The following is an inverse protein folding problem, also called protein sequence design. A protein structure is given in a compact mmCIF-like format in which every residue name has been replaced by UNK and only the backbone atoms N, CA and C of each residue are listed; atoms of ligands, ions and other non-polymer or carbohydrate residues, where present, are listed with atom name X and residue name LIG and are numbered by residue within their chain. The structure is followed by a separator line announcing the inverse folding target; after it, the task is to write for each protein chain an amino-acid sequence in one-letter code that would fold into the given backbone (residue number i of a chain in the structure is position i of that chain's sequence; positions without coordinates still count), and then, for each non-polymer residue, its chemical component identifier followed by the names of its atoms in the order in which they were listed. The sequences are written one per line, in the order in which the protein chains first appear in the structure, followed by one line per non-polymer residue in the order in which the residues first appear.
data_IF_735539451592
#
_entry.id   IF_735539451592
#
_cell.length_a   1.000
_cell.length_b   1.000
_cell.length_c   1.000
_cell.angle_alpha   90.00
_cell.angle_beta   90.00
_cell.angle_gamma   90.00
#
_symmetry.space_group_name_H-M   'P 1'
#
loop_
_entity.id
_entity.type
_entity.pdbx_description
1 polymer ?
#
# COMPACT_ATOMS: atom_id res chain seq x y z
N UNK A 1 -22.33 19.89 -20.57
CA UNK A 1 -23.49 21.34 -19.31
C UNK A 1 -23.07 22.53 -20.06
N UNK A 2 -22.29 23.05 -20.65
CA UNK A 2 -22.16 24.67 -21.20
C UNK A 2 -23.08 24.70 -22.20
N UNK A 3 -23.10 23.82 -23.10
CA UNK A 3 -24.50 24.26 -24.13
C UNK A 3 -25.89 24.40 -23.77
N UNK A 4 -26.40 23.75 -22.42
CA UNK A 4 -27.14 23.81 -21.52
C UNK A 4 -28.02 25.63 -20.88
N UNK A 5 -26.38 25.70 -20.88
CA UNK A 5 -26.41 26.91 -20.68
C UNK A 5 -26.16 28.62 -21.17
N UNK A 6 -25.94 28.11 -21.87
CA UNK A 6 -25.48 28.37 -23.30
C UNK A 6 -27.25 28.98 -23.60
N UNK A 7 -28.05 28.37 -24.45
CA UNK A 7 -29.50 28.07 -24.21
C UNK A 7 -30.00 28.57 -23.94
N UNK A 8 -29.90 28.13 -22.17
CA UNK A 8 -31.19 28.98 -21.17
C UNK A 8 -30.42 30.36 -21.37
N UNK A 9 -29.71 31.45 -21.34
CA UNK A 9 -28.82 32.57 -21.68
C UNK A 9 -29.77 32.83 -23.18
N UNK A 10 -29.47 32.24 -24.21
CA UNK A 10 -30.16 32.87 -25.77
C UNK A 10 -32.26 32.80 -25.30
N UNK A 11 -32.28 32.06 -24.66
CA UNK A 11 -34.06 31.80 -23.77
C UNK A 11 -34.07 33.24 -23.60
N UNK A 12 -33.44 33.55 -22.50
CA UNK A 12 -33.26 34.99 -21.93
C UNK A 12 -33.70 36.15 -22.76
N UNK A 13 -32.57 36.27 -23.81
CA UNK A 13 -32.49 37.41 -24.21
C UNK A 13 -33.47 37.53 -25.42
N UNK A 14 -33.78 36.20 -26.29
CA UNK A 14 -34.81 36.12 -27.02
C UNK A 14 -36.33 36.73 -26.81
N UNK A 15 -36.46 36.05 -24.99
CA UNK A 15 -37.60 36.71 -24.47
C UNK A 15 -37.84 38.26 -24.07
N UNK A 16 -37.10 39.02 -23.89
CA UNK A 16 -36.83 39.89 -23.50
C UNK A 16 -37.31 41.24 -24.12
N UNK A 17 -37.61 41.21 -25.76
CA UNK A 17 -38.07 42.12 -26.65
C UNK A 17 -39.39 41.81 -26.83
N UNK A 18 -39.95 40.35 -26.61
CA UNK A 18 -40.91 39.81 -26.69
C UNK A 18 -42.28 39.85 -25.93
N UNK A 19 -41.41 39.52 -24.90
CA UNK A 19 -42.68 39.50 -23.47
C UNK A 19 -42.75 40.74 -22.24
N UNK A 20 -44.01 40.76 -21.89
CA UNK A 20 -43.96 42.13 -21.25
C UNK A 20 -43.32 41.47 -19.70
N UNK A 21 -42.85 42.62 -19.25
CA UNK A 21 -41.99 42.54 -18.27
C UNK A 21 -42.41 41.50 -16.99
N UNK A 22 -43.61 42.02 -16.96
CA UNK A 22 -43.90 40.77 -15.51
C UNK A 22 -44.79 39.43 -15.71
N UNK A 23 -44.91 38.85 -17.09
CA UNK A 23 -44.74 37.38 -17.47
C UNK A 23 -43.68 36.90 -17.68
N UNK A 24 -42.46 37.68 -17.99
CA UNK A 24 -40.89 37.11 -18.21
C UNK A 24 -40.54 35.86 -17.43
N UNK A 25 -40.45 36.04 -15.93
CA UNK A 25 -39.95 35.41 -15.40
C UNK A 25 -40.76 34.02 -14.70
N UNK A 26 -41.75 33.98 -15.03
CA UNK A 26 -42.98 32.72 -15.04
C UNK A 26 -42.66 32.17 -16.48
N UNK A 27 -42.72 32.70 -17.55
CA UNK A 27 -42.80 32.34 -19.16
C UNK A 27 -41.07 31.51 -19.32
N UNK A 28 -40.86 32.16 -18.55
CA UNK A 28 -38.66 31.69 -18.55
C UNK A 28 -38.82 30.39 -17.67
N UNK A 29 -39.11 30.25 -16.69
CA UNK A 29 -39.38 29.13 -15.56
C UNK A 29 -40.32 27.93 -16.73
N UNK A 30 -41.04 28.10 -17.04
CA UNK A 30 -42.22 27.15 -17.95
C UNK A 30 -41.22 26.66 -18.91
N UNK A 31 -40.33 27.68 -19.93
CA UNK A 31 -39.80 27.59 -20.66
C UNK A 31 -38.49 26.19 -20.63
N UNK A 32 -37.89 26.56 -19.66
CA UNK A 32 -36.47 25.70 -19.58
C UNK A 32 -36.71 24.11 -18.82
N UNK A 33 -38.14 24.17 -18.29
CA UNK A 33 -38.55 23.11 -17.61
C UNK A 33 -38.29 21.88 -18.09
N UNK A 34 -38.60 21.68 -19.47
CA UNK A 34 -38.71 19.77 -20.10
C UNK A 34 -36.88 19.83 -20.50
N UNK A 35 -36.33 21.20 -20.73
CA UNK A 35 -34.74 20.31 -21.03
C UNK A 35 -33.88 20.38 -19.70
N UNK A 36 -34.31 21.34 -18.67
CA UNK A 36 -33.84 21.02 -17.40
C UNK A 36 -34.00 19.54 -16.40
N UNK A 37 -35.22 18.89 -16.48
CA UNK A 37 -35.46 17.98 -15.97
C UNK A 37 -34.85 17.06 -16.90
N UNK A 38 -34.82 16.84 -18.61
CA UNK A 38 -33.86 16.12 -18.86
C UNK A 38 -31.94 16.34 -18.75
N UNK A 39 -31.72 17.29 -18.15
CA UNK A 39 -30.30 17.39 -17.65
C UNK A 39 -30.66 16.71 -16.01
N UNK A 40 -31.09 16.97 -15.40
CA UNK A 40 -31.48 16.71 -14.04
C UNK A 40 -31.56 15.28 -14.30
N UNK A 41 -32.24 13.91 -14.90
CA UNK A 41 -32.35 12.57 -15.38
C UNK A 41 -31.00 12.16 -15.90
N UNK A 42 -30.64 13.21 -16.58
CA UNK A 42 -28.85 12.02 -16.95
C UNK A 42 -27.92 12.55 -15.72
N UNK A 43 -28.25 13.41 -15.02
CA UNK A 43 -27.61 13.61 -13.59
C UNK A 43 -27.67 12.86 -13.09
N UNK A 44 -28.83 12.15 -12.15
CA UNK A 44 -29.21 10.68 -11.35
C UNK A 44 -29.24 9.85 -12.17
N UNK A 45 -28.95 10.18 -13.48
CA UNK A 45 -28.39 8.33 -14.01
C UNK A 45 -26.59 8.64 -13.58
N UNK A 46 -26.27 9.13 -13.71
CA UNK A 46 -25.02 8.97 -13.18
C UNK A 46 -24.70 8.74 -11.78
N UNK A 47 -25.41 9.05 -11.09
CA UNK A 47 -25.53 9.10 -9.53
C UNK A 47 -25.84 7.48 -9.31
N UNK A 48 -27.26 7.18 -9.71
CA UNK A 48 -27.44 5.55 -9.54
C UNK A 48 -26.59 4.87 -10.28
N UNK A 49 -25.78 5.19 -11.58
CA UNK A 49 -24.93 4.11 -11.88
C UNK A 49 -23.34 3.79 -10.92
N UNK A 50 -23.21 5.08 -10.46
CA UNK A 50 -22.41 5.17 -9.42
C UNK A 50 -22.32 4.29 -8.43
N UNK A 51 -24.00 4.82 -7.60
CA UNK A 51 -24.42 4.26 -6.46
C UNK A 51 -23.96 2.45 -6.42
N UNK A 52 -24.55 2.08 -7.74
CA UNK A 52 -24.68 0.63 -7.94
C UNK A 52 -23.00 -0.21 -8.43
N UNK A 53 -22.22 0.48 -8.65
CA UNK A 53 -20.85 0.19 -9.26
C UNK A 53 -20.39 0.12 -7.26
N UNK A 54 -20.63 1.00 -6.70
CA UNK A 54 -19.88 0.98 -5.19
C UNK A 54 -20.90 -0.04 -4.74
N UNK A 55 -22.19 -0.40 -4.81
CA UNK A 55 -22.80 -1.69 -4.12
C UNK A 55 -22.23 -2.92 -4.18
N UNK A 56 -21.28 -3.10 -5.38
CA UNK A 56 -20.49 -3.94 -6.15
C UNK A 56 -18.86 -3.87 -5.65
N UNK A 57 -18.55 -3.16 -5.09
CA UNK A 57 -17.38 -2.35 -4.98
C UNK A 57 -16.43 -2.47 -6.01
N UNK A 58 -16.74 -2.04 -7.12
CA UNK A 58 -15.95 -1.68 -8.00
C UNK A 58 -15.97 0.09 -8.44
N UNK A 59 -15.01 0.50 -7.01
CA UNK A 59 -14.79 1.62 -6.58
C UNK A 59 -14.18 2.68 -7.48
N UNK A 60 -13.18 1.92 -8.57
CA UNK A 60 -12.46 2.51 -9.82
C UNK A 60 -13.63 3.39 -10.50
N UNK A 61 -14.76 2.79 -10.86
CA UNK A 61 -15.82 4.05 -11.30
C UNK A 61 -16.24 5.27 -10.66
N UNK A 62 -15.21 5.51 -9.43
CA UNK A 62 -15.92 6.67 -8.88
C UNK A 62 -14.48 7.55 -9.37
N UNK A 63 -13.65 7.58 -10.02
CA UNK A 63 -12.45 8.09 -11.05
C UNK A 63 -13.28 8.87 -12.16
N UNK A 64 -14.81 8.04 -12.66
CA UNK A 64 -15.43 8.99 -13.91
C UNK A 64 -16.00 10.23 -13.05
N UNK A 65 -16.42 10.16 -11.75
CA UNK A 65 -17.28 11.50 -11.46
C UNK A 65 -16.67 12.47 -11.36
N UNK A 66 -15.53 12.52 -10.94
CA UNK A 66 -14.45 13.64 -10.40
C UNK A 66 -14.57 14.30 -11.28
N UNK A 67 -14.04 14.02 -12.67
CA UNK A 67 -14.38 15.33 -13.51
C UNK A 67 -16.18 16.02 -13.96
N UNK A 68 -16.97 14.95 -13.70
CA UNK A 68 -18.31 15.67 -14.12
C UNK A 68 -18.28 16.87 -12.32
N UNK A 69 -17.84 15.77 -11.37
CA UNK A 69 -18.21 17.08 -10.23
C UNK A 69 -17.22 18.21 -10.03
N UNK A 70 -16.69 18.31 -10.57
CA UNK A 70 -15.31 19.35 -11.36
C UNK A 70 -15.94 20.74 -12.08
N UNK A 71 -16.76 20.21 -12.83
CA UNK A 71 -17.34 20.65 -14.18
C UNK A 71 -18.51 21.29 -13.66
N UNK A 72 -19.75 20.61 -12.64
CA UNK A 72 -20.70 21.29 -12.13
C UNK A 72 -20.15 22.25 -11.10
N UNK A 73 -19.57 22.20 -10.47
CA UNK A 73 -19.01 22.71 -9.21
C UNK A 73 -18.71 24.22 -10.04
N UNK A 74 -17.59 24.27 -11.14
CA UNK A 74 -17.01 25.66 -11.73
C UNK A 74 -18.25 26.38 -12.19
N UNK A 75 -19.41 25.58 -12.72
CA UNK A 75 -20.37 26.20 -13.56
C UNK A 75 -22.00 26.71 -13.03
N UNK A 76 -21.70 25.96 -11.59
CA UNK A 76 -22.75 26.52 -10.51
C UNK A 76 -22.83 28.11 -10.35
N UNK A 77 -22.09 28.82 -10.66
CA UNK A 77 -22.92 29.84 -10.22
C UNK A 77 -23.26 31.00 -11.50
N UNK A 78 -22.95 30.40 -12.57
CA UNK A 78 -23.17 30.95 -13.77
C UNK A 78 -24.59 30.14 -14.12
N UNK A 79 -24.95 29.02 -13.86
CA UNK A 79 -26.66 28.51 -12.96
C UNK A 79 -27.16 29.45 -12.47
N UNK A 80 -26.90 29.63 -11.07
CA UNK A 80 -27.54 30.44 -9.86
C UNK A 80 -27.67 31.29 -10.87
N UNK A 81 -26.71 32.06 -11.46
CA UNK A 81 -26.99 33.87 -11.98
C UNK A 81 -28.70 33.44 -13.21
N UNK A 82 -28.10 32.47 -14.01
CA UNK A 82 -29.18 32.58 -14.94
C UNK A 82 -30.58 32.10 -14.23
N UNK A 83 -30.52 31.41 -13.41
CA UNK A 83 -31.96 30.66 -13.16
C UNK A 83 -32.47 31.47 -11.86
N UNK A 84 -31.53 32.44 -11.69
CA UNK A 84 -31.98 34.05 -10.08
C UNK A 84 -33.73 34.12 -10.43
N UNK A 85 -33.86 34.18 -11.61
CA UNK A 85 -35.34 34.66 -11.50
C UNK A 85 -36.56 33.47 -11.90
N UNK A 86 -36.47 32.69 -11.85
CA UNK A 86 -36.81 31.34 -11.38
C UNK A 86 -37.82 31.04 -10.63
N UNK A 87 -38.37 30.18 -9.91
CA UNK A 87 -38.56 29.80 -8.74
C UNK A 87 -38.20 28.88 -8.13
N UNK A 88 -38.17 28.89 -6.65
CA UNK A 88 -37.48 28.44 -5.86
C UNK A 88 -37.20 26.82 -6.35
N UNK A 89 -37.80 26.03 -6.49
CA UNK A 89 -37.93 24.74 -6.70
C UNK A 89 -36.96 24.13 -8.01
N UNK A 90 -37.16 25.59 -9.19
CA UNK A 90 -36.07 25.29 -10.15
C UNK A 90 -34.27 25.85 -9.72
N UNK A 91 -34.01 26.58 -8.81
CA UNK A 91 -33.11 27.34 -8.44
C UNK A 91 -32.40 26.31 -7.69
N UNK A 92 -33.00 25.23 -6.88
CA UNK A 92 -32.61 23.92 -6.11
C UNK A 92 -32.34 23.21 -6.76
N UNK A 93 -32.53 22.39 -8.25
CA UNK A 93 -32.19 21.60 -8.70
C UNK A 93 -31.04 21.05 -9.32
N UNK A 94 -30.05 22.41 -9.47
CA UNK A 94 -28.63 21.73 -9.73
C UNK A 94 -27.88 21.47 -8.58
N UNK A 95 -27.99 22.53 -7.59
CA UNK A 95 -27.25 22.27 -6.12
C UNK A 95 -27.65 21.28 -5.52
N UNK A 96 -28.51 20.28 -5.72
CA UNK A 96 -29.50 19.20 -5.24
C UNK A 96 -28.41 18.42 -5.59
N UNK A 97 -28.55 18.35 -7.24
CA UNK A 97 -27.47 17.23 -7.85
C UNK A 97 -25.97 17.02 -7.77
N UNK A 98 -25.51 18.45 -7.48
CA UNK A 98 -24.29 18.25 -7.31
C UNK A 98 -24.01 17.63 -6.36
N UNK A 99 -24.79 18.18 -4.58
CA UNK A 99 -25.14 17.33 -3.99
C UNK A 99 -25.23 15.67 -3.76
N UNK A 100 -25.94 15.16 -4.74
CA UNK A 100 -26.17 13.82 -4.78
C UNK A 100 -25.12 13.22 -5.53
N UNK A 101 -24.68 13.79 -6.28
CA UNK A 101 -23.15 13.21 -6.56
C UNK A 101 -22.07 13.06 -5.88
N UNK A 102 -21.75 14.24 -4.93
CA UNK A 102 -20.65 14.36 -3.82
C UNK A 102 -21.12 13.68 -2.87
N UNK A 103 -22.30 13.45 -2.22
CA UNK A 103 -22.44 12.35 -1.59
C UNK A 103 -22.39 10.64 -2.05
N UNK A 104 -22.85 10.37 -3.04
CA UNK A 104 -22.61 9.43 -4.01
C UNK A 104 -21.18 9.08 -4.53
N UNK A 105 -19.80 9.44 -4.10
CA UNK A 105 -18.81 9.90 -4.63
C UNK A 105 -18.05 9.94 -3.30
N UNK A 106 -18.38 10.48 -2.01
CA UNK A 106 -17.81 10.34 -0.61
C UNK A 106 -18.29 9.30 0.26
N UNK A 107 -19.03 8.51 -0.30
CA UNK A 107 -19.92 7.21 -0.42
C UNK A 107 -19.37 5.99 -0.18
N UNK A 108 -18.40 6.60 -1.86
CA UNK A 108 -18.08 5.54 -2.08
C UNK A 108 -16.38 4.92 -2.34
N UNK A 109 -15.78 6.46 -1.24
CA UNK A 109 -14.42 6.50 -0.95
C UNK A 109 -14.47 6.10 0.22
N UNK A 110 -15.62 6.41 1.03
CA UNK A 110 -15.44 5.51 2.76
C UNK A 110 -15.99 4.09 2.59
N UNK A 111 -16.52 3.48 1.92
CA UNK A 111 -17.00 1.92 1.77
C UNK A 111 -15.73 1.42 1.06
N UNK A 112 -15.01 2.18 0.33
CA UNK A 112 -13.54 1.60 -0.14
C UNK A 112 -12.63 1.44 1.09
N UNK A 113 -12.42 2.85 1.78
CA UNK A 113 -11.43 2.79 3.12
C UNK A 113 -11.84 1.27 3.45
N UNK A 114 -13.23 1.49 4.25
CA UNK A 114 -13.68 0.56 5.06
C UNK A 114 -13.69 -0.88 4.70
N UNK A 115 -13.87 -1.15 3.30
CA UNK A 115 -13.37 -2.29 2.66
C UNK A 115 -12.29 -2.78 1.87
N UNK A 116 -10.90 -2.08 2.69
CA UNK A 116 -9.83 -2.14 3.03
C UNK A 116 -9.28 -3.01 4.17
N UNK A 117 -10.23 -2.05 5.33
CA UNK A 117 -10.35 -2.80 6.95
C UNK A 117 -11.04 -4.56 7.15
N UNK A 118 -11.77 -4.25 6.10
CA UNK A 118 -12.73 -5.71 6.53
C UNK A 118 -12.47 -6.96 5.06
N UNK A 119 -11.95 -6.12 4.15
CA UNK A 119 -11.52 -7.07 2.95
C UNK A 119 -11.80 -8.67 3.28
N UNK A 120 -12.74 -9.28 2.89
CA UNK A 120 -13.12 -10.74 3.78
C UNK A 120 -11.59 -11.56 3.30
N UNK A 121 -11.42 -11.88 4.36
CA UNK A 121 -10.64 -13.41 4.43
C UNK A 121 -11.44 -14.31 3.56
N UNK A 122 -11.45 -13.81 2.52
CA UNK A 122 -11.96 -15.02 1.06
C UNK A 122 -10.37 -15.60 0.90
N UNK A 123 -10.61 -16.82 2.04
CA UNK A 123 -9.56 -17.96 2.61
C UNK A 123 -7.91 -18.01 2.14
N UNK A 124 -7.45 -19.08 3.27
CA UNK A 124 -6.18 -18.73 3.01
C UNK A 124 -5.53 -18.98 1.90
N UNK A 125 -6.45 -19.78 0.40
CA UNK A 125 -6.31 -19.57 -1.16
C UNK A 125 -5.55 -18.37 -1.65
N UNK A 126 -6.28 -17.50 -0.88
CA UNK A 126 -5.41 -15.67 -1.62
C UNK A 126 -4.42 -15.35 -0.80
N UNK A 127 -3.75 -15.89 0.05
CA UNK A 127 -2.51 -15.71 0.66
C UNK A 127 -1.23 -16.08 -0.25
N UNK A 128 -0.23 -15.35 -1.01
CA UNK A 128 0.96 -15.64 -1.49
C UNK A 128 1.70 -16.95 -0.72
N UNK A 129 2.07 -18.05 -1.19
CA UNK A 129 2.29 -18.97 -0.65
C UNK A 129 4.12 -18.56 -0.61
N UNK A 130 4.55 -18.12 -1.56
CA UNK A 130 6.00 -17.69 -1.58
C UNK A 130 6.15 -16.20 -0.78
N UNK A 131 4.75 -15.16 0.03
CA UNK A 131 5.25 -14.03 0.69
C UNK A 131 5.26 -12.88 -0.14
N UNK A 132 4.84 -13.25 -1.17
CA UNK A 132 5.01 -11.73 -2.72
C UNK A 132 4.35 -10.64 -1.95
N UNK A 133 4.18 -9.74 -2.64
CA UNK A 133 3.27 -8.45 -2.58
C UNK A 133 1.65 -8.99 -2.49
N UNK A 134 1.06 -8.85 -1.84
CA UNK A 134 -0.58 -8.86 -1.84
C UNK A 134 -1.65 -7.60 -2.85
N UNK A 135 -2.65 -8.73 -3.34
CA UNK A 135 -2.77 -7.47 -4.36
C UNK A 135 -3.71 -6.69 -4.04
N UNK A 136 -4.46 -6.97 -2.67
CA UNK A 136 -4.98 -5.59 -2.20
C UNK A 136 -4.15 -4.48 -2.28
N UNK A 137 -2.58 -4.60 -1.49
CA UNK A 137 -1.54 -3.46 -1.43
C UNK A 137 -1.32 -2.82 -3.13
N UNK A 138 -1.38 -3.52 -3.71
CA UNK A 138 -1.14 -2.77 -5.33
C UNK A 138 -2.35 -2.46 -5.78
N UNK A 139 -3.92 -2.84 -5.71
CA UNK A 139 -5.03 -2.28 -5.72
C UNK A 139 -5.08 -0.58 -5.15
N UNK A 140 -5.03 -0.89 -3.75
CA UNK A 140 -5.02 0.35 -2.71
C UNK A 140 -4.06 1.16 -3.29
N UNK A 141 -3.11 1.10 -3.51
CA UNK A 141 -1.72 2.36 -4.00
C UNK A 141 -2.70 2.41 -5.16
N UNK A 142 -2.53 1.83 -6.46
CA UNK A 142 -3.21 2.07 -7.43
C UNK A 142 -4.42 2.86 -7.79
N UNK A 143 -5.17 2.38 -6.65
CA UNK A 143 -6.28 3.71 -6.18
C UNK A 143 -6.22 4.90 -6.30
N UNK A 144 -4.67 4.65 -4.81
CA UNK A 144 -4.47 6.22 -4.12
C UNK A 144 -3.96 6.96 -5.33
N UNK A 145 -2.88 6.26 -5.81
CA UNK A 145 -2.59 7.13 -7.39
C UNK A 145 -3.23 7.84 -8.14
N UNK A 146 -4.44 7.32 -8.40
CA UNK A 146 -5.54 7.56 -9.45
C UNK A 146 -6.22 8.65 -8.87
N UNK A 147 -6.22 9.44 -7.66
CA UNK A 147 -7.15 10.02 -7.02
C UNK A 147 -6.19 11.49 -7.12
N UNK A 148 -4.49 11.66 -7.18
CA UNK A 148 -3.89 12.56 -7.39
C UNK A 148 -3.81 13.73 -8.30
N UNK A 149 -4.78 13.52 -9.08
CA UNK A 149 -5.38 14.41 -10.48
C UNK A 149 -6.09 15.06 -9.77
N UNK A 150 -7.37 15.09 -8.57
CA UNK A 150 -8.30 15.25 -8.54
C UNK A 150 -8.63 15.49 -6.61
N UNK A 151 -6.93 15.84 -5.79
CA UNK A 151 -6.99 16.01 -4.45
C UNK A 151 -7.89 17.32 -4.35
N UNK A 152 -7.92 18.34 -4.58
CA UNK A 152 -8.99 19.21 -4.78
C UNK A 152 -10.08 19.26 -4.85
N UNK A 153 -10.84 18.41 -5.63
CA UNK A 153 -12.00 18.20 -5.67
C UNK A 153 -12.45 17.05 -4.77
N UNK A 154 -11.96 15.86 -4.73
CA UNK A 154 -12.10 15.19 -3.34
C UNK A 154 -11.69 16.03 -2.02
N UNK A 155 -10.93 16.78 -1.80
CA UNK A 155 -10.56 17.24 -0.46
C UNK A 155 -12.00 18.29 -0.46
N UNK A 156 -12.66 19.22 -1.50
CA UNK A 156 -13.99 19.88 -1.01
C UNK A 156 -15.16 18.75 -0.96
N UNK A 157 -15.37 17.71 -1.41
CA UNK A 157 -16.18 16.93 -1.43
C UNK A 157 -15.89 16.42 0.49
N UNK A 158 -14.94 16.11 0.43
CA UNK A 158 -14.77 15.45 1.42
C UNK A 158 -15.13 16.30 2.72
N UNK A 159 -14.55 17.72 2.47
CA UNK A 159 -15.00 18.47 3.80
C UNK A 159 -16.76 18.91 3.66
N UNK A 160 -17.39 18.49 2.91
CA UNK A 160 -18.74 19.22 2.53
C UNK A 160 -19.33 17.93 3.65
N UNK A 161 -19.03 16.78 3.39
CA UNK A 161 -19.83 15.64 3.63
C UNK A 161 -19.56 15.28 5.36
N UNK A 162 -18.57 15.79 6.14
CA UNK A 162 -18.32 16.21 7.10
C UNK A 162 -18.99 16.95 8.35
N UNK A 163 -20.03 17.88 7.70
CA UNK A 163 -20.99 18.67 8.16
C UNK A 163 -20.26 20.20 8.00
N UNK A 164 -19.02 20.40 8.03
CA UNK A 164 -18.23 21.22 8.08
C UNK A 164 -18.87 22.83 6.89
N UNK A 165 -19.93 23.36 7.14
CA UNK A 165 -20.18 23.89 6.15
C UNK A 165 -19.37 25.19 6.33
N UNK A 166 -18.47 25.88 7.25
CA UNK A 166 -17.89 27.00 7.00
C UNK A 166 -16.40 26.49 6.55
N UNK A 167 -16.13 25.17 6.12
CA UNK A 167 -14.95 24.93 5.31
C UNK A 167 -14.57 25.72 3.39
N UNK A 168 -15.86 26.44 3.16
CA UNK A 168 -16.20 27.24 2.46
C UNK A 168 -15.47 28.75 2.47
N UNK A 169 -14.97 29.00 3.76
CA UNK A 169 -14.76 30.27 3.99
C UNK A 169 -12.86 30.14 5.20
N UNK A 170 -12.02 29.65 4.65
CA UNK A 170 -11.38 29.66 5.49
C UNK A 170 -10.79 30.95 5.84
N UNK A 171 -10.81 31.28 7.32
CA UNK A 171 -9.54 31.96 7.59
C UNK A 171 -9.64 31.98 9.57
N UNK A 172 -10.75 30.70 9.91
CA UNK A 172 -10.50 30.79 11.67
C UNK A 172 -11.17 29.23 11.79
N UNK A 173 -11.03 28.24 10.89
CA UNK A 173 -10.84 27.02 11.77
C UNK A 173 -9.62 26.12 10.73
N UNK A 174 -8.73 25.93 11.84
CA UNK A 174 -6.96 25.27 11.21
C UNK A 174 -7.63 23.82 10.44
N UNK A 175 -8.77 23.50 9.55
CA UNK A 175 -9.08 22.31 8.98
C UNK A 175 -8.81 22.90 7.02
N UNK A 176 -8.06 22.81 6.54
CA UNK A 176 -6.99 22.78 4.94
C UNK A 176 -8.14 21.53 3.80
N UNK A 177 -8.42 21.73 2.75
CA UNK A 177 -8.77 20.61 1.97
C UNK A 177 -7.72 19.67 2.37
N UNK A 178 -6.55 19.79 1.90
CA UNK A 178 -5.16 19.53 2.41
C UNK A 178 -4.98 18.44 3.68
N UNK A 179 -6.00 18.91 4.80
CA UNK A 179 -5.58 18.07 5.83
C UNK A 179 -6.76 17.07 5.77
N UNK A 180 -8.06 17.17 5.08
CA UNK A 180 -9.08 15.88 5.13
C UNK A 180 -8.72 15.15 3.94
N UNK A 181 -7.91 16.01 2.97
CA UNK A 181 -7.36 14.38 2.14
C UNK A 181 -6.16 13.83 2.71
N UNK A 182 -5.29 14.35 3.65
CA UNK A 182 -4.43 13.84 4.17
C UNK A 182 -5.08 12.82 5.70
N UNK A 183 -5.92 12.95 6.12
CA UNK A 183 -7.15 12.07 6.76
C UNK A 183 -7.42 11.26 6.23
N UNK A 184 -7.98 11.46 5.24
CA UNK A 184 -8.30 9.91 4.25
C UNK A 184 -7.22 8.93 3.77
N UNK A 185 -5.97 9.16 3.38
CA UNK A 185 -4.73 9.21 3.09
C UNK A 185 -4.39 7.84 4.15
N UNK A 186 -3.96 8.94 4.89
CA UNK A 186 -3.76 8.11 6.30
C UNK A 186 -4.25 6.82 6.81
N UNK A 187 -5.93 7.34 6.87
CA UNK A 187 -6.65 5.90 7.33
C UNK A 187 -7.13 4.73 6.20
N UNK A 188 -6.44 5.43 4.89
CA UNK A 188 -6.62 4.36 3.52
C UNK A 188 -5.25 3.62 4.12
N UNK A 189 -3.83 4.17 3.76
CA UNK A 189 -2.82 3.60 4.66
C UNK A 189 -2.91 2.78 5.83
N UNK A 190 -3.49 3.15 6.72
CA UNK A 190 -3.77 2.77 8.71
C UNK A 190 -4.39 1.28 8.14
N UNK A 191 -5.48 1.76 7.44
CA UNK A 191 -6.46 0.25 7.20
C UNK A 191 -5.68 -1.03 6.50
N UNK A 192 -4.56 -0.72 5.56
CA UNK A 192 -3.86 -1.62 4.93
C UNK A 192 -2.81 -2.28 5.35
N UNK A 193 -2.64 -1.47 6.43
CA UNK A 193 -0.93 -1.42 7.23
C UNK A 193 -2.23 -2.76 8.10
N UNK A 194 -3.14 -2.84 9.19
CA UNK A 194 -3.84 -3.31 9.94
C UNK A 194 -4.46 -5.08 9.15
N UNK A 195 -4.68 -4.43 8.03
CA UNK A 195 -5.22 -5.97 6.97
C UNK A 195 -4.16 -6.95 6.49
N UNK A 196 -3.31 -6.42 6.42
CA UNK A 196 -1.76 -6.71 6.33
C UNK A 196 -1.10 -7.70 7.25
N UNK A 197 -1.20 -6.68 8.25
CA UNK A 197 -0.80 -7.58 9.99
C UNK A 197 -2.02 -8.63 10.54
N UNK A 198 -3.51 -8.60 9.66
CA UNK A 198 -4.42 -9.44 10.04
C UNK A 198 -3.93 -10.48 8.84
N UNK A 199 -3.55 -10.98 7.91
CA UNK A 199 -3.39 -11.71 6.80
C UNK A 199 -2.05 -12.63 7.20
N UNK A 200 -1.33 -12.00 7.99
CA UNK A 200 0.23 -12.85 8.65
C UNK A 200 -0.35 -13.83 9.03
N UNK A 201 -1.26 -13.89 10.05
CA UNK A 201 -1.82 -15.04 10.47
C UNK A 201 -2.18 -16.13 10.29
N UNK A 202 -1.94 -16.03 9.13
CA UNK A 202 -2.34 -17.76 7.95
C UNK A 202 -0.84 -18.29 7.95
N UNK A 203 0.31 -17.71 7.63
CA UNK A 203 1.75 -18.32 7.40
C UNK A 203 2.00 -18.83 9.15
N UNK A 204 2.60 -20.02 8.74
CA UNK A 204 2.68 -20.83 10.11
C UNK A 204 4.53 -20.31 10.89
N UNK A 205 5.18 -19.68 9.25
CA UNK A 205 6.56 -19.71 9.36
C UNK A 205 6.68 -18.15 9.54
N UNK A 206 7.38 -18.02 11.01
CA UNK A 206 7.82 -16.30 11.44
C UNK A 206 8.69 -15.45 10.21
N UNK A 207 9.71 -16.18 9.47
CA UNK A 207 10.45 -15.91 8.90
C UNK A 207 9.99 -15.36 7.50
N UNK A 208 8.61 -15.67 7.38
CA UNK A 208 7.58 -16.07 5.65
C UNK A 208 6.58 -14.85 6.15
N UNK A 209 5.95 -14.70 7.48
CA UNK A 209 5.55 -13.23 8.04
C UNK A 209 6.49 -12.19 7.88
N UNK A 210 7.83 -12.51 8.51
CA UNK A 210 9.11 -11.19 7.61
C UNK A 210 8.87 -10.59 6.69
N UNK A 211 9.17 -11.36 5.94
CA UNK A 211 9.41 -11.13 4.50
C UNK A 211 7.93 -11.43 3.34
N UNK A 212 6.55 -11.32 3.80
CA UNK A 212 5.86 -10.70 3.25
C UNK A 212 5.13 -9.47 3.60
N UNK A 213 5.57 -8.78 5.54
CA UNK A 213 5.25 -7.48 5.53
C UNK A 213 6.23 -6.67 4.92
N UNK A 214 7.71 -6.85 5.17
CA UNK A 214 9.00 -6.43 4.01
C UNK A 214 8.55 -5.90 2.30
N UNK A 215 7.91 -7.37 1.72
CA UNK A 215 7.76 -7.21 0.69
C UNK A 215 6.70 -5.93 0.45
N UNK A 216 5.48 -6.60 1.39
CA UNK A 216 4.43 -4.76 1.32
C UNK A 216 4.93 -3.63 1.53
N UNK A 217 5.47 -2.95 2.79
CA UNK A 217 5.90 -1.82 3.50
C UNK A 217 7.03 -1.59 2.12
N UNK A 218 7.97 -2.13 1.87
CA UNK A 218 8.78 -1.81 0.49
C UNK A 218 8.20 -1.33 -0.67
N UNK A 219 7.13 -1.99 -0.70
CA UNK A 219 6.45 -1.49 -1.69
C UNK A 219 5.32 -0.28 -1.65
N UNK A 220 5.15 -0.40 -0.55
CA UNK A 220 4.50 1.03 -0.16
C UNK A 220 4.92 2.03 -0.22
N UNK A 221 6.40 2.03 0.41
CA UNK A 221 7.53 3.12 0.33
C UNK A 221 7.80 3.49 -1.01
N UNK A 222 8.01 2.94 -1.65
CA UNK A 222 8.34 3.07 -3.21
C UNK A 222 7.64 3.36 -3.57
N UNK A 223 6.36 3.30 -3.72
CA UNK A 223 4.80 4.12 -4.03
C UNK A 223 4.47 5.10 -4.32
N UNK A 224 4.76 5.30 -2.42
CA UNK A 224 5.00 6.89 -1.65
C UNK A 224 5.93 7.40 -2.84
N UNK A 225 6.86 7.11 -2.54
CA UNK A 225 8.16 7.87 -3.04
C UNK A 225 7.97 8.10 -4.69
N UNK A 226 7.59 7.39 -5.45
CA UNK A 226 7.07 7.56 -6.92
C UNK A 226 6.36 8.44 -7.72
N UNK A 227 5.15 8.60 -6.34
CA UNK A 227 3.36 8.96 -7.04
C UNK A 227 3.42 10.44 -6.88
N UNK A 228 3.94 10.87 -6.19
CA UNK A 228 3.95 12.17 -5.42
C UNK A 228 2.82 12.13 -4.18
N UNK A 229 1.74 10.73 -4.18
CA UNK A 229 1.54 10.76 -2.44
C UNK A 229 1.97 11.33 -1.42
N UNK A 230 3.50 10.97 -1.27
CA UNK A 230 4.12 11.65 -0.23
C UNK A 230 4.00 13.27 0.02
N UNK A 231 4.33 13.77 -1.05
CA UNK A 231 4.04 15.27 -1.14
C UNK A 231 2.54 15.92 -0.74
N UNK A 232 1.84 15.05 -0.98
CA UNK A 232 0.22 15.12 -0.31
C UNK A 232 -0.07 14.58 1.11
N UNK A 233 1.06 13.70 1.90
CA UNK A 233 1.06 13.14 3.28
C UNK A 233 1.76 14.48 3.99
N UNK A 234 2.95 15.07 3.58
CA UNK A 234 4.08 15.67 3.93
C UNK A 234 3.39 17.34 4.40
N UNK A 235 2.20 17.80 3.62
CA UNK A 235 1.47 18.63 3.33
C UNK A 235 0.17 18.33 5.33
N UNK A 236 0.22 17.85 5.86
CA UNK A 236 -0.64 17.55 6.74
C UNK A 236 0.24 17.72 8.39
N UNK A 237 1.56 18.10 8.18
CA UNK A 237 2.16 18.26 9.20
C UNK A 237 2.96 17.59 10.40
N UNK A 238 2.16 16.50 10.34
CA UNK A 238 1.87 15.99 11.89
C UNK A 238 2.75 14.75 11.95
N UNK A 239 3.06 13.92 10.75
CA UNK A 239 4.07 13.15 11.01
C UNK A 239 4.95 12.69 9.58
N UNK A 240 6.13 12.31 9.73
CA UNK A 240 7.03 11.84 8.57
C UNK A 240 6.58 10.40 8.33
N UNK A 241 6.07 10.23 6.98
CA UNK A 241 5.38 8.78 6.85
C UNK A 241 6.78 8.06 6.31
N UNK A 242 7.52 8.71 5.20
CA UNK A 242 8.29 7.94 5.00
C UNK A 242 9.37 7.51 5.74
N UNK A 243 9.43 7.91 6.70
CA UNK A 243 10.49 7.63 7.64
C UNK A 243 9.11 6.43 8.59
N UNK A 244 8.58 6.31 9.23
CA UNK A 244 7.95 5.54 9.44
C UNK A 244 8.08 4.24 9.04
N UNK A 245 7.61 4.26 7.33
CA UNK A 245 7.92 3.09 6.21
C UNK A 245 9.13 2.42 6.18
N UNK A 246 10.17 3.40 6.36
CA UNK A 246 11.61 2.71 6.71
C UNK A 246 12.04 2.32 7.76
N UNK A 247 11.58 2.73 8.92
CA UNK A 247 11.68 1.78 9.93
C UNK A 247 10.81 0.49 10.36
N UNK A 248 9.65 0.64 9.68
CA UNK A 248 8.85 -0.74 9.53
C UNK A 248 9.67 -1.47 8.79
N UNK A 249 10.14 -1.17 7.54
CA UNK A 249 10.90 -2.10 6.22
C UNK A 249 12.27 -2.51 7.06
N UNK A 250 12.86 -1.90 8.29
CA UNK A 250 14.04 -2.34 8.93
C UNK A 250 13.72 -3.44 10.10
N UNK A 251 12.21 -3.65 10.87
CA UNK A 251 12.23 -3.87 11.64
C UNK A 251 11.99 -5.60 11.01
N UNK A 252 11.43 -5.62 9.83
CA UNK A 252 11.06 -6.44 9.08
C UNK A 252 12.32 -7.64 9.00
N UNK A 253 12.94 -6.53 8.02
CA UNK A 253 14.66 -6.92 7.81
C UNK A 253 15.23 -7.54 8.95
N UNK A 254 15.66 -6.94 10.44
CA UNK A 254 15.87 -7.72 11.32
C UNK A 254 15.30 -9.29 11.87
N UNK A 255 13.45 -9.13 11.89
CA UNK A 255 12.95 -10.27 11.72
C UNK A 255 13.00 -11.28 11.54
N UNK A 256 13.37 -10.96 9.83
CA UNK A 256 13.96 -12.32 9.05
C UNK A 256 14.97 -13.13 9.10
N UNK A 257 16.44 -11.93 10.04
CA UNK A 257 17.31 -12.78 10.47
C UNK A 257 17.24 -13.13 11.32
N UNK A 258 16.47 -13.45 11.84
CA UNK A 258 16.21 -14.45 12.92
C UNK A 258 16.31 -16.10 12.34
N UNK A 259 15.71 -16.13 11.10
CA UNK A 259 16.04 -17.49 10.37
C UNK A 259 17.09 -18.01 10.74
N UNK A 260 18.50 -17.38 10.68
CA UNK A 260 20.00 -17.94 10.98
C UNK A 260 20.01 -18.62 11.94
N UNK A 261 19.48 -18.06 13.21
CA UNK A 261 19.45 -18.47 14.54
C UNK A 261 20.23 -20.18 14.95
N UNK A 262 19.34 -20.86 13.75
CA UNK A 262 20.18 -22.73 14.30
C UNK A 262 21.39 -22.69 13.70
N UNK A 263 21.39 -22.19 12.29
CA UNK A 263 22.61 -21.91 11.76
C UNK A 263 23.63 -21.42 11.98
N UNK A 264 23.68 -20.30 12.92
CA UNK A 264 24.74 -19.61 13.82
C UNK A 264 25.22 -20.71 15.22
N UNK A 265 24.05 -21.17 15.69
CA UNK A 265 24.33 -21.79 16.99
C UNK A 265 25.18 -23.01 16.80
N UNK A 266 25.74 -23.94 15.35
CA UNK A 266 26.37 -24.67 15.06
C UNK A 266 27.71 -23.66 14.76
N UNK A 267 27.68 -22.49 14.46
CA UNK A 267 28.89 -21.86 14.13
C UNK A 267 29.61 -21.32 15.07
N UNK A 268 29.14 -21.05 16.26
CA UNK A 268 29.73 -19.70 17.02
C UNK A 268 29.69 -20.51 18.63
N UNK A 269 29.44 -21.54 19.07
CA UNK A 269 29.32 -21.96 20.28
C UNK A 269 30.69 -22.37 20.64
N UNK A 270 31.66 -22.06 20.13
CA UNK A 270 32.98 -22.38 20.73
C UNK A 270 33.75 -21.86 21.47
N UNK A 271 33.23 -20.29 21.48
CA UNK A 271 33.86 -19.72 22.51
C UNK A 271 33.02 -19.84 24.08
N UNK A 272 32.86 -20.33 24.45
CA UNK A 272 33.11 -20.44 26.08
C UNK A 272 34.63 -20.72 26.82
N UNK A 273 34.44 -19.32 27.84
CA UNK A 273 35.52 -19.10 28.34
C UNK A 273 36.25 -19.95 29.40
N UNK A 274 36.48 -20.78 29.40
CA UNK A 274 37.25 -22.09 29.85
C UNK A 274 38.17 -23.02 28.96
N UNK A 275 37.32 -23.07 27.96
CA UNK A 275 38.53 -24.11 27.04
C UNK A 275 39.72 -23.28 26.30
N UNK A 276 41.00 -22.91 27.04
CA UNK A 276 41.91 -22.09 26.58
C UNK A 276 42.26 -22.19 24.92
N UNK A 277 42.11 -20.69 24.62
CA UNK A 277 42.92 -20.03 23.44
C UNK A 277 44.23 -20.32 23.40
N UNK A 278 44.15 -21.98 23.18
CA UNK A 278 45.51 -22.26 22.68
C UNK A 278 45.37 -22.43 21.15
N UNK A 279 45.68 -22.53 20.33
CA UNK A 279 45.84 -22.79 18.87
C UNK A 279 45.84 -24.19 18.94
N UNK A 280 45.25 -24.80 18.07
CA UNK A 280 45.05 -26.30 17.81
C UNK A 280 46.35 -26.67 17.55
N UNK A 281 47.12 -27.06 18.09
CA UNK A 281 48.69 -27.45 17.64
C UNK A 281 48.30 -29.08 17.20
N UNK A 282 48.46 -28.89 15.77
CA UNK A 282 48.30 -30.22 14.95
C UNK A 282 48.98 -31.49 15.63
N UNK A 283 49.66 -31.44 16.60
CA UNK A 283 50.54 -32.18 17.21
C UNK A 283 49.54 -33.00 18.41
N UNK A 284 48.48 -32.01 19.13
CA UNK A 284 47.71 -32.55 19.87
C UNK A 284 46.55 -33.76 19.82
N UNK A 285 46.94 -35.07 19.95
CA UNK A 285 45.76 -36.30 20.11
C UNK A 285 44.16 -35.55 20.58
N UNK A 286 43.54 -35.16 19.76
CA UNK A 286 41.92 -35.05 20.08
C UNK A 286 41.36 -35.81 20.86
N UNK A 287 40.48 -35.78 21.71
CA UNK A 287 39.89 -36.61 22.90
C UNK A 287 38.39 -36.62 22.10
N UNK A 288 38.12 -38.03 22.28
CA UNK A 288 36.68 -39.03 21.27
C UNK A 288 35.56 -37.64 21.56
N UNK A 289 35.56 -37.08 22.61
CA UNK A 289 34.36 -35.90 22.69
C UNK A 289 34.45 -34.68 21.93
N UNK A 290 35.91 -34.39 22.04
CA UNK A 290 35.75 -33.08 21.13
C UNK A 290 36.15 -33.29 19.46
N UNK A 291 36.37 -34.77 19.02
CA UNK A 291 35.85 -35.30 17.69
C UNK A 291 34.81 -35.31 17.40
N UNK A 292 34.21 -36.26 18.28
CA UNK A 292 32.65 -35.70 18.12
C UNK A 292 31.55 -34.92 17.85
N UNK A 293 32.07 -33.80 19.24
CA UNK A 293 31.44 -32.23 18.76
C UNK A 293 31.69 -31.51 17.71
N UNK A 294 33.25 -31.80 16.77
CA UNK A 294 33.14 -31.41 15.86
C UNK A 294 32.46 -31.84 14.22
N UNK A 295 32.22 -33.09 14.37
CA UNK A 295 31.32 -34.21 13.50
C UNK A 295 29.87 -33.50 14.10
N UNK A 296 29.74 -33.53 15.07
CA UNK A 296 28.27 -32.85 15.51
C UNK A 296 27.78 -31.48 15.17
N UNK A 297 28.76 -30.39 15.04
CA UNK A 297 28.42 -29.58 14.75
C UNK A 297 28.74 -29.43 13.23
N UNK A 298 29.29 -29.93 12.31
CA UNK A 298 29.39 -29.94 10.88
C UNK A 298 27.97 -30.28 10.53
N UNK A 299 27.59 -31.72 11.10
CA UNK A 299 26.07 -32.56 10.74
C UNK A 299 25.07 -31.30 10.87
N UNK A 300 25.13 -30.54 12.04
CA UNK A 300 24.28 -29.90 12.51
C UNK A 300 23.98 -28.32 11.05
N UNK A 301 25.20 -28.08 11.15
CA UNK A 301 25.00 -26.95 10.14
C UNK A 301 24.63 -26.94 8.72
N UNK A 302 25.42 -28.18 8.26
CA UNK A 302 24.48 -29.04 6.63
C UNK A 302 23.38 -29.42 6.84
N UNK A 303 22.73 -29.52 7.87
CA UNK A 303 20.84 -30.40 8.02
C UNK A 303 20.31 -28.95 8.02
N UNK A 304 21.05 -27.62 8.70
CA UNK A 304 19.95 -26.68 9.14
C UNK A 304 20.14 -25.22 7.61
N UNK A 305 21.57 -25.54 7.40
CA UNK A 305 21.77 -24.89 6.10
C UNK A 305 21.06 -25.25 4.58
N UNK A 306 20.73 -26.49 4.93
CA UNK A 306 20.31 -27.30 3.74
C UNK A 306 18.57 -27.32 3.79
N UNK A 307 18.05 -27.18 5.19
CA UNK A 307 16.41 -27.10 5.11
C UNK A 307 16.54 -25.55 4.67
N UNK A 308 17.01 -24.50 5.12
CA UNK A 308 16.62 -23.33 5.28
C UNK A 308 16.94 -23.02 3.81
N UNK A 309 18.15 -23.20 2.92
CA UNK A 309 17.57 -22.58 1.54
C UNK A 309 17.02 -23.28 0.93
N UNK A 310 16.45 -24.61 0.77
CA UNK A 310 15.33 -25.42 0.13
C UNK A 310 13.97 -24.76 0.50
N UNK A 311 13.67 -23.67 2.08
CA UNK A 311 12.39 -23.17 2.11
C UNK A 311 13.09 -21.47 1.58
N UNK A 312 13.60 -21.18 1.36
CA UNK A 312 14.45 -19.40 1.20
C UNK A 312 14.09 -19.46 -0.54
N UNK A 313 14.65 -20.82 -1.04
CA UNK A 313 13.86 -20.61 -2.79
C UNK A 313 12.45 -20.59 -3.17
N UNK A 314 11.47 -21.16 -1.90
CA UNK A 314 10.38 -21.00 -2.32
C UNK A 314 9.68 -19.79 -2.06
N UNK A 315 10.31 -18.52 -1.36
CA UNK A 315 10.29 -17.71 -1.23
C UNK A 315 10.22 -16.39 -1.82
N UNK A 316 9.70 -15.07 -2.48
CA UNK A 316 9.92 -14.28 -3.18
C UNK A 316 10.01 -12.98 -2.44
N UNK A 317 11.19 -12.10 -2.99
CA UNK A 317 11.35 -10.75 -3.39
C UNK A 317 11.12 -10.17 -4.07
N UNK A 318 9.86 -9.63 -5.11
CA UNK A 318 9.81 -8.98 -6.10
C UNK A 318 11.02 -7.98 -6.31
N UNK A 319 11.18 -7.50 -5.41
CA UNK A 319 12.11 -5.78 -5.83
C UNK A 319 13.28 -6.19 -5.78
N UNK A 320 14.17 -5.88 -7.28
CA UNK A 320 15.38 -6.43 -7.32
C UNK A 320 16.44 -6.21 -6.51
N UNK A 321 16.32 -4.43 -6.19
CA UNK A 321 17.23 -3.93 -4.97
C UNK A 321 17.34 -4.22 -4.07
N UNK A 322 15.99 -4.59 -3.34
CA UNK A 322 15.93 -5.08 -1.96
C UNK A 322 16.32 -6.68 -1.88
N UNK A 323 15.77 -7.05 -2.70
CA UNK A 323 16.29 -8.73 -2.80
C UNK A 323 18.02 -8.83 -3.05
N UNK A 324 18.64 -8.27 -3.87
CA UNK A 324 20.02 -7.69 -3.73
C UNK A 324 20.88 -7.59 -2.07
N UNK A 325 20.25 -6.84 -1.60
CA UNK A 325 20.08 -6.51 -0.36
C UNK A 325 20.10 -7.31 0.67
N UNK A 326 19.15 -8.18 1.07
CA UNK A 326 18.72 -8.84 1.62
C UNK A 326 19.59 -10.25 1.17
N UNK A 327 20.39 -10.33 0.02
CA UNK A 327 21.13 -12.12 -0.17
C UNK A 327 22.48 -11.43 0.46
N UNK A 328 23.04 -10.34 -0.06
CA UNK A 328 24.37 -9.54 0.38
C UNK A 328 24.48 -9.70 1.92
N UNK A 329 23.50 -8.52 2.78
CA UNK A 329 23.17 -9.15 4.34
C UNK A 329 23.40 -10.52 4.87
N UNK A 330 22.90 -11.28 4.03
CA UNK A 330 22.73 -12.67 4.68
C UNK A 330 24.13 -13.24 4.67
N UNK A 331 24.86 -13.31 3.15
CA UNK A 331 26.28 -13.49 2.94
C UNK A 331 27.53 -13.16 4.07
N UNK A 332 27.29 -11.47 3.74
CA UNK A 332 28.06 -10.95 5.16
C UNK A 332 27.96 -11.70 6.68
N UNK A 333 26.87 -11.69 6.80
CA UNK A 333 26.30 -12.32 8.05
C UNK A 333 27.20 -13.83 8.19
N UNK A 334 26.93 -14.81 7.24
CA UNK A 334 26.86 -15.96 7.67
C UNK A 334 28.51 -16.60 6.97
N UNK A 335 28.91 -16.43 5.50
CA UNK A 335 30.11 -16.56 5.26
C UNK A 335 31.00 -16.14 5.82
N UNK A 336 31.62 -15.73 6.58
CA UNK A 336 33.02 -14.85 7.14
C UNK A 336 32.98 -15.90 8.72
N UNK A 337 31.42 -15.89 9.40
CA UNK A 337 31.69 -17.35 10.45
C UNK A 337 31.85 -18.55 9.74
N UNK A 338 31.16 -18.86 9.14
CA UNK A 338 31.38 -20.23 8.01
C UNK A 338 32.86 -20.59 7.95
N UNK A 339 33.31 -19.82 6.81
CA UNK A 339 34.85 -19.61 6.63
C UNK A 339 35.99 -19.75 8.13
N UNK A 340 35.31 -19.23 8.90
CA UNK A 340 36.45 -19.12 10.24
C UNK A 340 36.43 -20.61 10.84
N UNK A 341 34.87 -21.02 10.82
CA UNK A 341 34.77 -22.03 11.42
C UNK A 341 35.06 -23.38 10.76
N UNK A 342 35.20 -23.61 9.41
CA UNK A 342 35.72 -24.63 8.57
C UNK A 342 37.36 -24.52 8.98
N UNK A 343 38.01 -23.33 8.90
CA UNK A 343 39.47 -23.13 8.31
C UNK A 343 39.89 -23.69 9.93
N UNK A 344 39.22 -23.46 11.35
CA UNK A 344 39.79 -23.62 12.10
C UNK A 344 39.63 -25.43 12.10
N UNK A 345 38.92 -26.36 11.63
CA UNK A 345 38.69 -27.85 11.91
C UNK A 345 39.14 -28.99 10.83
N UNK A 346 38.74 -28.15 9.69
CA UNK A 346 39.20 -28.85 8.06
C UNK A 346 40.44 -29.40 8.45
N UNK A 347 41.87 -29.01 8.74
CA UNK A 347 42.87 -29.34 9.27
C UNK A 347 43.15 -30.40 10.48
N UNK A 348 42.05 -30.14 11.25
CA UNK A 348 42.64 -31.32 12.18
C UNK A 348 41.60 -32.74 12.08
N UNK A 349 42.52 -33.67 12.65
CA UNK A 349 41.94 -35.18 12.34
C UNK A 349 40.90 -35.69 13.18
N UNK A 350 39.71 -35.19 13.08
CA UNK A 350 38.68 -35.79 14.01
C UNK A 350 37.83 -36.75 13.27
N UNK A 351 37.86 -36.96 11.91
CA UNK A 351 36.93 -38.74 11.11
C UNK A 351 38.48 -39.02 10.16
N UNK A 352 37.85 -40.01 10.19
CA UNK A 352 38.33 -40.91 9.17
C UNK A 352 38.15 -40.39 7.32
N UNK A 353 36.63 -39.77 7.35
CA UNK A 353 35.99 -39.69 6.71
C UNK A 353 35.91 -38.07 6.14
N UNK A 354 36.45 -37.22 6.21
CA UNK A 354 36.26 -35.83 6.32
C UNK A 354 35.39 -35.27 5.31
N UNK A 355 35.14 -35.26 4.03
CA UNK A 355 33.85 -35.21 3.34
C UNK A 355 32.46 -35.88 3.10
N UNK A 356 32.43 -36.38 4.55
CA UNK A 356 31.04 -36.78 4.96
C UNK A 356 30.82 -35.42 5.74
N UNK A 357 31.11 -34.87 6.51
CA UNK A 357 31.22 -33.58 7.64
C UNK A 357 31.52 -32.11 7.15
N UNK A 358 32.47 -31.43 6.30
CA UNK A 358 32.91 -30.96 4.89
C UNK A 358 32.74 -30.86 4.07
N UNK A 359 31.25 -30.55 4.33
CA UNK A 359 30.35 -30.56 2.65
C UNK A 359 30.40 -29.58 1.55
N UNK A 360 30.36 -28.37 2.40
CA UNK A 360 30.99 -27.21 1.40
C UNK A 360 31.63 -26.33 1.77
N UNK A 361 32.57 -26.00 0.34
CA UNK A 361 33.63 -24.57 0.55
C UNK A 361 32.44 -23.21 1.21
N UNK A 362 33.61 -21.88 1.61
CA UNK A 362 32.77 -21.30 1.86
C UNK A 362 32.16 -20.76 0.79
N UNK A 363 33.18 -20.52 -0.54
CA UNK A 363 32.30 -19.98 -1.55
C UNK A 363 30.99 -20.78 -2.36
N UNK A 364 30.75 -22.12 -2.15
CA UNK A 364 29.63 -22.85 -2.33
C UNK A 364 28.69 -22.39 -1.35
N UNK A 365 28.54 -22.45 -0.24
CA UNK A 365 27.92 -21.23 0.51
C UNK A 365 27.22 -20.20 -0.33
N UNK A 366 28.33 -19.58 -0.45
CA UNK A 366 27.91 -18.24 -1.31
C UNK A 366 27.35 -18.01 -1.84
N UNK A 367 27.72 -19.31 -2.69
CA UNK A 367 26.75 -19.31 -4.46
C UNK A 367 25.46 -20.13 -3.90
N UNK A 368 25.23 -20.80 -3.33
CA UNK A 368 23.81 -21.20 -3.27
C UNK A 368 23.23 -20.25 -1.77
N UNK A 369 23.87 -19.04 -1.52
CA UNK A 369 22.80 -18.21 -1.02
C UNK A 369 22.55 -17.20 -1.84
N UNK A 370 23.44 -16.58 -3.20
CA UNK A 370 22.96 -16.03 -4.54
C UNK A 370 21.66 -16.79 -4.84
N UNK A 371 21.02 -17.67 -4.63
CA UNK A 371 20.05 -18.10 -5.14
C UNK A 371 18.90 -18.14 -4.42
N UNK A 372 18.84 -17.20 -3.52
CA UNK A 372 18.09 -16.74 -2.60
C UNK A 372 16.84 -16.24 -3.17
N UNK A 373 15.82 -16.57 -3.05
CA UNK A 373 14.29 -15.70 -3.68
C UNK A 373 14.61 -15.88 -5.04
N UNK A 374 15.12 -17.04 -5.81
CA UNK A 374 14.74 -16.83 -7.49
C UNK A 374 13.89 -17.69 -7.50
N UNK A 375 12.89 -17.60 -7.34
CA UNK A 375 11.51 -18.29 -7.35
C UNK A 375 11.19 -18.33 -9.26
N UNK A 376 12.07 -17.86 -9.81
CA UNK A 376 11.90 -17.68 -11.17
C UNK A 376 11.53 -16.25 -11.69
N UNK A 377 12.49 -16.01 -12.86
CA UNK A 377 12.41 -14.37 -13.33
C UNK A 377 11.42 -14.99 -14.38
#
# INVERSE_FOLDING_TARGET
MGVIRFCFQSEVDLMKPIIPEDHQNAIFDKLIQAALEAFMTEGETIVNTLRKFTSKHYYASTMQVFPVLRHSRHIQPDFDDVLQFTGPKTRSKFPSLINALELAAARALDEFADGIRHAPEKHASNMPRDGTVHELTRNTLLFMEQLLPYVETVGNLLATQQGNLELRCTYFSGVTVENVIFLFAERVLGSLGLNLQLKTKVYESVTLVALFLLNNYHYILKALQRSGLLELLQKGEIYDVEKQYKELVEEQKKMYEKCWSKVLHYLLEMEKPGAASKSVEATMKLKDKQRQMIKDKFKGFNTEFEELYQIQKTYAVPDVALREEIRLKNIELIVPIYRAFRDKYEGVPFTKNPEKYVKYTADEVENLMNKFFDVSA
#
